data_IF_877976144725
#
_entry.id   IF_877976144725
#
_cell.length_a   1.000
_cell.length_b   1.000
_cell.length_c   1.000
_cell.angle_alpha   90.00
_cell.angle_beta   90.00
_cell.angle_gamma   90.00
#
_symmetry.space_group_name_H-M   'P 1'
#
loop_
_entity.id
_entity.type
_entity.pdbx_description
1 polymer ?
#
# COMPACT_ATOMS: atom_id res chain seq x y z
N UNK A 1 -4.92 -28.17 36.21
CA UNK A 1 -4.15 -27.41 35.44
C UNK A 1 -4.43 -26.01 36.78
N UNK A 2 -3.45 -25.22 36.32
CA UNK A 2 -3.37 -23.77 37.33
C UNK A 2 -4.42 -22.97 36.12
N UNK A 3 -5.06 -21.89 36.92
CA UNK A 3 -6.24 -20.85 36.05
C UNK A 3 -4.67 -19.54 36.02
N UNK A 4 -4.55 -19.28 34.91
CA UNK A 4 -3.82 -18.22 34.80
C UNK A 4 -4.19 -16.86 33.61
N UNK A 5 -4.31 -15.76 34.36
CA UNK A 5 -4.86 -14.47 33.66
C UNK A 5 -3.46 -13.73 33.13
N UNK A 6 -3.10 -13.54 31.76
CA UNK A 6 -2.11 -12.71 31.55
C UNK A 6 -2.57 -11.22 31.57
N UNK A 7 -2.40 -10.30 31.55
CA UNK A 7 -2.72 -8.38 31.92
C UNK A 7 -1.90 -8.06 30.57
N UNK A 8 -2.76 -7.17 30.05
CA UNK A 8 -2.35 -6.01 28.89
C UNK A 8 -0.93 -5.73 29.25
N UNK A 9 -0.14 -5.14 30.21
CA UNK A 9 0.63 -4.74 30.94
C UNK A 9 1.73 -5.47 31.05
N UNK A 10 1.51 -6.98 30.32
CA UNK A 10 2.35 -7.61 30.46
C UNK A 10 2.87 -8.82 31.98
N UNK A 11 2.06 -8.42 33.03
CA UNK A 11 1.76 -9.17 34.14
C UNK A 11 0.49 -10.17 34.19
N UNK A 12 0.88 -11.41 35.35
CA UNK A 12 0.23 -12.19 35.01
C UNK A 12 0.06 -12.62 36.43
N UNK A 13 -1.16 -13.29 36.52
CA UNK A 13 -1.96 -13.77 37.89
C UNK A 13 -2.47 -15.50 37.87
N UNK A 14 -1.55 -16.63 38.87
CA UNK A 14 -1.92 -17.41 38.71
C UNK A 14 -2.71 -18.13 39.84
N UNK A 15 -3.88 -19.27 39.66
CA UNK A 15 -4.21 -19.63 41.02
C UNK A 15 -4.46 -20.90 41.11
N UNK A 16 -3.42 -21.67 41.71
CA UNK A 16 -3.43 -23.16 41.44
C UNK A 16 -4.81 -24.19 42.20
N UNK A 17 -4.68 -24.95 40.87
CA UNK A 17 -5.85 -26.08 41.83
C UNK A 17 -7.40 -25.34 41.36
N UNK A 18 -8.04 -24.62 40.69
CA UNK A 18 -8.86 -24.04 40.64
C UNK A 18 -10.11 -25.18 41.10
N UNK A 19 -10.98 -25.16 42.25
CA UNK A 19 -11.99 -26.52 42.32
C UNK A 19 -13.27 -25.69 41.24
N UNK A 20 -13.93 -26.83 40.55
CA UNK A 20 -14.86 -26.63 39.79
C UNK A 20 -16.42 -25.73 40.40
N UNK A 21 -17.30 -25.28 39.41
CA UNK A 21 -18.04 -24.42 39.44
C UNK A 21 -17.99 -23.34 40.72
N UNK A 22 -16.78 -22.80 40.78
CA UNK A 22 -16.84 -21.64 41.68
C UNK A 22 -16.17 -20.40 40.92
N UNK A 23 -16.43 -19.33 41.15
CA UNK A 23 -16.37 -17.74 40.93
C UNK A 23 -15.01 -17.51 41.23
N UNK A 24 -14.39 -17.15 40.50
CA UNK A 24 -12.33 -16.82 40.85
C UNK A 24 -12.52 -15.16 40.60
N UNK A 25 -12.01 -14.22 40.85
CA UNK A 25 -12.17 -12.94 40.81
C UNK A 25 -10.56 -12.39 41.00
N UNK A 26 -9.77 -11.47 40.18
CA UNK A 26 -8.33 -11.67 39.47
C UNK A 26 -7.89 -10.27 39.59
N UNK A 27 -7.03 -10.29 40.45
CA UNK A 27 -6.97 -8.22 40.46
C UNK A 27 -5.65 -8.17 39.96
N UNK A 28 -5.65 -7.20 38.54
CA UNK A 28 -4.17 -6.62 38.41
C UNK A 28 -2.86 -6.28 38.89
N UNK A 29 -3.74 -5.99 40.24
CA UNK A 29 -2.94 -5.16 41.27
C UNK A 29 -2.07 -6.11 42.04
N UNK A 30 -2.05 -7.26 42.18
CA UNK A 30 -1.57 -8.56 43.00
C UNK A 30 -1.03 -9.01 41.76
N UNK A 31 -0.72 -9.05 40.53
CA UNK A 31 0.03 -9.47 39.44
C UNK A 31 1.28 -9.15 39.85
N UNK A 32 2.20 -10.50 39.11
CA UNK A 32 3.66 -10.25 39.50
C UNK A 32 3.96 -10.40 37.68
N UNK A 33 5.04 -9.73 37.42
CA UNK A 33 6.03 -9.70 35.98
C UNK A 33 7.06 -11.32 35.78
N UNK A 34 6.19 -12.11 34.93
CA UNK A 34 6.99 -13.47 34.80
C UNK A 34 8.31 -12.86 33.82
N UNK A 35 9.27 -13.61 34.06
CA UNK A 35 10.54 -13.74 34.01
C UNK A 35 10.78 -14.25 32.41
N UNK A 36 10.09 -15.11 32.26
CA UNK A 36 9.79 -15.94 30.84
C UNK A 36 8.28 -15.97 30.91
N UNK A 37 7.62 -15.44 30.33
CA UNK A 37 6.54 -15.73 29.29
C UNK A 37 6.21 -16.43 28.20
N UNK A 38 6.27 -18.08 28.70
CA UNK A 38 6.07 -19.22 27.84
C UNK A 38 4.56 -18.90 27.32
N UNK A 39 3.87 -17.98 26.09
CA UNK A 39 2.84 -17.97 26.19
C UNK A 39 2.65 -19.65 25.23
N UNK A 40 1.42 -20.16 26.01
CA UNK A 40 0.74 -21.22 25.36
C UNK A 40 1.09 -21.45 23.86
N UNK A 41 0.96 -20.47 22.93
CA UNK A 41 1.07 -20.23 21.63
C UNK A 41 2.95 -19.62 21.57
N UNK A 42 3.57 -20.90 21.69
CA UNK A 42 4.87 -20.55 20.90
C UNK A 42 4.03 -20.27 19.45
N UNK A 43 4.83 -19.09 18.88
CA UNK A 43 5.44 -18.63 17.76
C UNK A 43 5.84 -19.70 17.00
N UNK A 44 5.12 -20.63 16.11
CA UNK A 44 6.22 -21.90 15.30
C UNK A 44 7.15 -20.72 14.70
N UNK A 45 8.27 -20.72 14.84
CA UNK A 45 9.22 -20.11 13.45
C UNK A 45 8.59 -20.25 12.25
N UNK A 46 8.01 -18.93 11.87
CA UNK A 46 7.23 -18.90 10.63
C UNK A 46 8.52 -19.21 9.45
N UNK A 47 8.61 -20.23 8.85
CA UNK A 47 9.28 -20.35 7.93
C UNK A 47 8.45 -19.70 6.95
N UNK A 48 9.13 -18.46 6.61
CA UNK A 48 8.64 -18.05 5.31
C UNK A 48 9.54 -18.14 3.83
N UNK A 49 8.45 -18.81 2.96
CA UNK A 49 8.74 -18.68 1.92
C UNK A 49 9.75 -17.88 0.37
N UNK A 50 9.09 -16.44 1.21
CA UNK A 50 9.61 -15.11 0.55
C UNK A 50 10.31 -14.34 1.69
N UNK A 51 11.74 -13.78 1.35
CA UNK A 51 12.36 -12.57 2.34
C UNK A 51 11.68 -11.28 1.46
N UNK A 52 11.84 -10.47 2.20
CA UNK A 52 11.71 -8.85 1.91
C UNK A 52 13.21 -8.01 1.08
N UNK A 53 13.15 -7.55 -0.09
CA UNK A 53 14.62 -7.41 0.02
C UNK A 53 14.26 -5.94 -1.22
N UNK A 54 13.48 -5.65 -1.10
CA UNK A 54 12.83 -4.09 -1.73
C UNK A 54 14.36 -2.92 -1.67
N UNK A 55 14.61 -2.59 -0.54
CA UNK A 55 15.86 -2.12 -0.29
C UNK A 55 16.93 -1.89 -0.73
N UNK A 56 17.27 -3.61 -0.94
CA UNK A 56 18.46 -3.86 -1.70
C UNK A 56 18.67 -3.72 -3.22
N UNK A 57 17.36 -3.78 -3.62
CA UNK A 57 17.29 -3.37 -5.09
C UNK A 57 16.52 -2.02 -5.16
N UNK A 58 16.80 -1.08 -4.70
CA UNK A 58 16.41 0.18 -4.92
C UNK A 58 14.92 0.67 -4.85
N UNK A 59 14.27 -0.04 -4.14
CA UNK A 59 12.90 0.13 -4.49
C UNK A 59 12.81 0.48 -2.97
N UNK A 60 12.66 2.14 -2.40
CA UNK A 60 11.86 2.88 -1.14
C UNK A 60 10.68 3.36 -1.74
N UNK A 61 9.95 3.04 -1.49
CA UNK A 61 8.35 3.57 -1.86
C UNK A 61 7.34 3.07 -0.75
N UNK A 62 6.91 3.94 -0.36
CA UNK A 62 5.47 4.52 1.03
C UNK A 62 4.41 5.15 -0.03
N UNK A 63 3.31 4.48 0.01
CA UNK A 63 2.14 5.32 -0.50
C UNK A 63 1.60 6.62 0.59
N UNK A 64 1.83 7.33 -0.11
CA UNK A 64 1.32 8.63 0.48
C UNK A 64 -0.03 9.02 -0.21
N UNK A 65 -1.02 9.12 1.18
CA UNK A 65 -2.06 9.59 0.84
C UNK A 65 -3.20 10.65 2.22
N UNK A 66 -3.71 11.33 1.67
CA UNK A 66 -4.42 11.99 1.98
C UNK A 66 -5.87 11.97 2.60
N UNK A 67 -5.89 12.31 3.95
CA UNK A 67 -7.13 12.15 4.73
C UNK A 67 -8.05 12.99 4.40
N UNK A 68 -8.92 12.12 3.49
CA UNK A 68 -10.24 12.35 2.84
C UNK A 68 -11.74 11.93 3.94
N UNK A 69 -12.74 12.81 3.75
CA UNK A 69 -13.99 12.38 4.44
C UNK A 69 -14.97 12.31 3.90
N UNK A 70 -14.98 10.95 3.20
CA UNK A 70 -15.64 10.45 2.13
C UNK A 70 -17.51 10.35 2.59
N UNK A 71 -17.14 10.34 3.97
CA UNK A 71 -18.69 9.93 4.43
C UNK A 71 -19.57 11.33 4.53
N UNK A 72 -18.16 12.37 4.13
CA UNK A 72 -18.99 13.72 4.93
C UNK A 72 -20.03 14.06 3.78
N UNK A 73 -19.50 13.78 2.09
CA UNK A 73 -20.46 13.80 0.99
C UNK A 73 -21.24 12.66 0.72
N UNK A 74 -21.08 11.71 0.99
CA UNK A 74 -21.50 10.33 0.74
C UNK A 74 -21.69 9.47 1.96
N UNK A 75 -23.08 9.62 2.79
CA UNK A 75 -23.01 9.18 4.18
C UNK A 75 -23.09 7.43 4.12
N UNK A 76 -23.29 6.90 2.79
CA UNK A 76 -23.86 5.60 2.71
C UNK A 76 -22.74 4.36 2.11
N UNK A 77 -21.95 5.09 1.98
CA UNK A 77 -20.21 4.30 1.28
C UNK A 77 -20.22 3.18 2.04
N UNK A 78 -20.48 2.09 1.70
CA UNK A 78 -19.53 1.33 2.96
C UNK A 78 -18.34 0.99 3.38
N UNK A 79 -17.41 2.05 2.57
CA UNK A 79 -16.15 2.25 2.96
C UNK A 79 -15.49 3.29 2.07
N UNK A 80 -14.42 3.85 2.22
CA UNK A 80 -13.63 4.92 1.44
C UNK A 80 -13.51 4.85 0.62
N UNK A 81 -13.56 5.55 -0.55
CA UNK A 81 -13.32 5.21 -1.98
C UNK A 81 -11.93 6.11 -1.77
N UNK A 82 -11.77 7.18 -1.55
CA UNK A 82 -10.21 8.16 -1.54
C UNK A 82 -9.04 7.46 -1.10
N UNK A 83 -8.88 5.81 -0.58
CA UNK A 83 -8.02 5.64 -0.30
C UNK A 83 -8.22 4.04 -1.24
N UNK A 84 -8.11 3.88 -2.00
CA UNK A 84 -8.11 2.35 -2.87
C UNK A 84 -6.73 2.38 -3.03
N UNK A 85 -5.89 2.69 -3.00
CA UNK A 85 -4.36 2.66 -3.59
C UNK A 85 -3.70 1.64 -3.28
N UNK A 86 -2.22 1.40 -3.28
CA UNK A 86 -1.75 1.68 -5.05
C UNK A 86 -2.11 0.60 -6.37
N UNK A 87 -1.86 1.19 -7.30
CA UNK A 87 -2.55 0.27 -8.54
C UNK A 87 -0.78 0.12 -8.78
N UNK A 88 -0.25 -0.57 -9.56
CA UNK A 88 0.81 -1.19 -10.40
C UNK A 88 0.55 -1.96 -11.76
N UNK A 89 1.34 -1.26 -12.66
CA UNK A 89 1.33 -1.75 -13.86
C UNK A 89 3.18 -2.80 -14.18
N UNK A 90 3.65 -3.39 -14.74
CA UNK A 90 4.64 -3.99 -15.26
C UNK A 90 5.19 -3.91 -16.99
N UNK A 91 6.30 -3.27 -17.76
CA UNK A 91 6.51 -3.73 -18.71
C UNK A 91 7.89 -3.03 -19.17
N UNK A 92 8.41 -3.29 -20.13
CA UNK A 92 9.53 -2.26 -20.47
C UNK A 92 9.00 -1.06 -20.97
N UNK A 93 9.35 0.14 -19.98
CA UNK A 93 9.07 1.51 -20.19
C UNK A 93 10.01 2.34 -21.08
N UNK A 94 11.03 2.35 -20.87
CA UNK A 94 12.12 2.87 -21.39
C UNK A 94 12.85 2.23 -23.09
N UNK A 95 12.04 0.97 -23.01
CA UNK A 95 12.91 0.06 -24.19
C UNK A 95 14.34 -0.50 -23.79
N UNK A 96 14.60 -0.74 -22.77
CA UNK A 96 16.15 -1.32 -23.05
C UNK A 96 15.96 -2.93 -22.62
N UNK A 97 15.19 -3.32 -22.86
CA UNK A 97 14.80 -4.87 -22.66
C UNK A 97 14.63 -5.56 -21.34
N UNK A 98 14.38 -4.44 -20.28
CA UNK A 98 14.45 -4.84 -18.49
C UNK A 98 12.97 -4.30 -18.26
N UNK A 99 12.19 -5.09 -17.41
CA UNK A 99 11.21 -5.00 -16.83
C UNK A 99 10.52 -3.55 -15.77
N UNK A 100 10.21 -3.10 -16.12
CA UNK A 100 10.18 -1.55 -15.45
C UNK A 100 8.64 -1.71 -14.39
N UNK A 101 8.29 -0.81 -13.85
CA UNK A 101 7.22 -0.65 -13.05
C UNK A 101 6.45 0.23 -12.46
N UNK A 102 5.30 0.79 -12.89
CA UNK A 102 5.03 2.46 -12.87
C UNK A 102 3.65 2.03 -11.31
N UNK A 103 3.75 2.40 -10.38
CA UNK A 103 2.51 2.90 -9.06
C UNK A 103 2.23 3.77 -8.94
N UNK A 104 0.63 3.77 -8.94
CA UNK A 104 -0.14 4.69 -9.02
C UNK A 104 -0.10 5.82 -7.64
N UNK A 105 -0.60 6.54 -7.68
CA UNK A 105 -0.54 7.96 -6.33
C UNK A 105 -2.06 7.95 -6.09
N UNK A 106 -2.14 8.69 -4.98
CA UNK A 106 -3.19 9.30 -4.51
C UNK A 106 -3.20 10.67 -4.83
N UNK A 107 -4.52 11.66 -4.92
CA UNK A 107 -4.56 12.79 -5.36
C UNK A 107 -3.65 14.05 -4.20
N UNK A 108 -2.43 14.82 -5.10
CA UNK A 108 -1.34 15.44 -4.75
C UNK A 108 -0.12 14.82 -5.10
N UNK A 109 -0.32 13.92 -5.17
CA UNK A 109 1.19 12.71 -5.51
C UNK A 109 1.17 12.74 -6.88
N UNK A 110 2.40 12.26 -7.46
CA UNK A 110 2.60 11.86 -8.43
C UNK A 110 2.85 10.05 -8.38
N UNK A 111 2.58 9.85 -9.77
CA UNK A 111 2.35 7.98 -9.71
C UNK A 111 4.27 8.07 -9.86
N UNK A 112 4.87 7.21 -9.44
CA UNK A 112 5.85 6.79 -9.69
C UNK A 112 6.56 5.47 -10.37
N UNK A 113 7.39 5.82 -11.27
CA UNK A 113 7.94 4.96 -12.43
C UNK A 113 9.56 4.33 -11.50
N UNK A 114 9.67 3.24 -11.31
CA UNK A 114 11.28 2.77 -11.31
C UNK A 114 11.60 1.71 -12.34
N UNK A 115 12.42 2.26 -12.98
CA UNK A 115 12.97 2.10 -14.16
C UNK A 115 14.22 0.78 -13.78
N UNK A 116 14.06 0.18 -14.13
CA UNK A 116 15.00 -1.59 -13.76
C UNK A 116 16.67 -1.50 -14.50
N UNK A 117 17.58 -1.23 -14.34
CA UNK A 117 18.92 -0.95 -14.59
C UNK A 117 19.69 -2.82 -15.11
N UNK A 118 20.54 -2.86 -16.09
CA UNK A 118 21.51 -3.84 -16.09
C UNK A 118 21.69 -4.39 -14.85
N UNK A 119 22.19 -4.13 -13.60
CA UNK A 119 22.47 -4.27 -12.83
C UNK A 119 21.36 -5.28 -11.77
N UNK A 120 19.80 -5.18 -11.97
CA UNK A 120 18.77 -5.52 -11.59
C UNK A 120 18.22 -4.43 -10.01
N UNK A 121 18.82 -3.52 -10.35
CA UNK A 121 18.38 -2.54 -9.64
C UNK A 121 17.37 -1.24 -10.06
N UNK A 122 16.84 -0.99 -9.37
CA UNK A 122 15.35 0.21 -9.89
C UNK A 122 16.02 1.27 -9.43
N UNK A 123 15.96 2.63 -10.82
CA UNK A 123 15.93 4.00 -10.28
C UNK A 123 14.33 4.56 -10.39
N UNK A 124 14.41 5.78 -9.36
CA UNK A 124 12.83 6.01 -9.00
C UNK A 124 12.36 7.73 -9.48
N UNK A 125 11.81 7.88 -10.54
CA UNK A 125 11.09 8.83 -11.24
C UNK A 125 9.76 9.27 -10.77
N UNK A 126 9.64 10.45 -10.69
CA UNK A 126 7.84 11.02 -10.65
C UNK A 126 7.67 11.56 -11.82
N UNK A 127 6.02 10.84 -12.56
CA UNK A 127 5.59 10.99 -13.57
C UNK A 127 5.01 11.74 -14.29
N UNK A 128 4.71 13.02 -13.46
CA UNK A 128 4.90 14.00 -13.31
C UNK A 128 5.14 15.26 -12.10
N UNK A 129 5.42 16.49 -12.86
CA UNK A 129 6.60 17.44 -12.48
C UNK A 129 5.46 18.47 -11.97
N UNK A 130 4.22 18.75 -12.58
CA UNK A 130 3.48 19.84 -12.16
C UNK A 130 1.88 19.53 -11.02
N UNK A 131 1.81 20.41 -10.40
CA UNK A 131 0.86 20.16 -9.59
C UNK A 131 -0.33 20.18 -9.70
N UNK A 132 -0.99 20.55 -11.35
CA UNK A 132 -2.42 19.83 -11.76
C UNK A 132 -2.66 18.62 -11.90
N UNK A 133 -1.45 18.00 -12.65
CA UNK A 133 -1.10 16.62 -13.26
C UNK A 133 -1.62 16.01 -11.62
N UNK A 134 -0.87 16.03 -10.84
CA UNK A 134 -0.85 15.56 -9.41
C UNK A 134 -2.20 16.03 -8.68
N UNK A 135 -3.03 16.27 -8.85
CA UNK A 135 -4.66 16.49 -8.76
C UNK A 135 -5.35 15.19 -8.96
N UNK A 136 -4.58 14.43 -9.42
CA UNK A 136 -5.91 13.12 -9.60
C UNK A 136 -5.05 12.16 -9.20
N UNK A 137 -6.41 11.16 -8.46
CA UNK A 137 -6.26 9.88 -8.11
C UNK A 137 -5.89 9.13 -8.94
N UNK A 138 -5.36 7.96 -9.18
CA UNK A 138 -4.55 6.98 -10.18
C UNK A 138 -5.36 5.64 -9.12
N UNK A 139 -6.24 5.26 -9.86
CA UNK A 139 -6.93 3.93 -9.41
C UNK A 139 -6.58 2.51 -10.16
N UNK A 140 -6.05 2.59 -11.25
CA UNK A 140 -5.45 1.76 -12.05
C UNK A 140 -4.53 2.73 -13.38
N UNK A 141 -3.56 1.27 -13.68
CA UNK A 141 -2.71 1.70 -14.85
C UNK A 141 -2.67 0.69 -15.93
N UNK A 142 -2.88 1.12 -16.89
CA UNK A 142 -2.77 -0.13 -17.97
C UNK A 142 -1.40 0.29 -19.06
N UNK A 143 -0.17 -0.34 -19.32
CA UNK A 143 0.26 -0.30 -21.04
C UNK A 143 0.01 -0.66 -21.57
N UNK A 144 0.12 -0.19 -22.59
CA UNK A 144 0.23 -0.82 -24.16
C UNK A 144 0.50 -0.13 -25.28
N UNK A 145 0.86 -0.06 -26.24
CA UNK A 145 1.17 0.13 -27.78
C UNK A 145 0.02 0.86 -28.12
N UNK A 146 -0.64 2.65 -28.19
CA UNK A 146 -1.65 2.91 -28.60
C UNK A 146 -1.72 3.03 -30.11
N UNK A 147 -0.44 3.84 -30.33
CA UNK A 147 -0.44 4.29 -31.41
C UNK A 147 0.39 3.38 -32.46
N UNK A 148 0.47 2.67 -32.53
CA UNK A 148 1.76 1.29 -32.99
C UNK A 148 3.13 1.77 -33.21
N UNK A 149 3.60 2.33 -32.27
CA UNK A 149 4.86 3.12 -32.99
C UNK A 149 5.82 1.87 -32.25
N UNK A 150 5.67 0.83 -31.47
CA UNK A 150 6.65 0.08 -30.80
C UNK A 150 6.93 0.21 -29.71
N UNK A 151 6.52 0.93 -28.70
CA UNK A 151 6.99 1.31 -27.49
C UNK A 151 5.35 1.47 -26.16
N UNK A 152 5.38 1.34 -24.97
CA UNK A 152 4.48 1.34 -24.48
C UNK A 152 4.00 2.69 -23.78
N UNK A 153 2.44 2.90 -23.91
CA UNK A 153 1.57 4.21 -23.46
C UNK A 153 1.12 3.76 -22.39
N UNK A 154 1.26 4.73 -21.23
CA UNK A 154 0.16 4.72 -20.12
C UNK A 154 -1.24 5.40 -20.73
N UNK A 155 -2.20 4.55 -19.95
CA UNK A 155 -3.49 4.27 -20.19
C UNK A 155 -3.83 4.86 -17.88
N UNK A 156 -4.55 5.99 -17.63
CA UNK A 156 -4.10 6.49 -16.16
C UNK A 156 -5.76 6.50 -16.06
N UNK A 157 -6.49 5.18 -15.71
CA UNK A 157 -7.60 5.58 -14.86
C UNK A 157 -8.08 6.29 -13.55
N UNK A 158 -8.12 7.54 -13.58
CA UNK A 158 -8.52 8.22 -12.75
C UNK A 158 -10.04 7.98 -11.50
N UNK A 159 -9.75 8.19 -10.28
CA UNK A 159 -11.31 7.83 -9.74
C UNK A 159 -10.88 8.99 -8.10
N UNK A 160 -11.00 7.98 -7.16
CA UNK A 160 -11.55 8.88 -5.48
C UNK A 160 -13.09 9.01 -5.47
N UNK A 161 -13.17 9.90 -4.64
CA UNK A 161 -14.21 10.78 -4.02
C UNK A 161 -14.00 12.30 -3.26
N UNK A 162 -12.94 12.58 -3.47
CA UNK A 162 -12.88 14.27 -3.58
C UNK A 162 -12.73 15.19 -3.89
N UNK A 163 -13.49 15.07 -5.08
CA UNK A 163 -13.80 16.13 -5.89
C UNK A 163 -15.32 16.55 -6.26
N UNK A 164 -15.70 17.50 -6.42
CA UNK A 164 -17.38 17.50 -6.54
C UNK A 164 -17.71 16.65 -7.63
N UNK A 165 -19.04 16.23 -8.13
CA UNK A 165 -19.59 15.46 -9.47
C UNK A 165 -19.49 15.82 -10.17
N UNK A 166 -18.87 15.12 -11.61
CA UNK A 166 -17.98 15.66 -13.08
C UNK A 166 -17.28 16.51 -13.21
N UNK A 167 -16.29 16.51 -11.87
CA UNK A 167 -15.02 17.01 -11.72
C UNK A 167 -14.17 16.20 -13.08
N UNK A 168 -13.07 17.20 -13.45
CA UNK A 168 -12.22 17.24 -14.82
C UNK A 168 -11.54 15.65 -14.32
N UNK A 169 -11.08 16.08 -12.54
CA UNK A 169 -9.98 15.50 -11.89
C UNK A 169 -10.36 13.99 -11.68
N UNK A 170 -11.58 13.46 -12.14
CA UNK A 170 -12.59 11.84 -12.70
C UNK A 170 -12.22 11.31 -14.44
N UNK A 171 -11.80 12.19 -15.06
CA UNK A 171 -11.63 11.72 -16.19
C UNK A 171 -9.75 10.96 -16.40
N UNK A 172 -10.01 9.77 -16.88
CA UNK A 172 -8.97 9.53 -17.24
C UNK A 172 -8.05 10.13 -18.78
N UNK A 173 -6.90 9.36 -18.29
CA UNK A 173 -5.92 10.02 -19.34
C UNK A 173 -5.16 9.48 -20.18
N UNK A 174 -4.45 9.59 -20.83
CA UNK A 174 -4.09 8.84 -22.22
C UNK A 174 -2.36 9.44 -22.33
N UNK A 175 -1.46 8.86 -21.92
CA UNK A 175 -0.03 9.77 -21.95
C UNK A 175 0.94 8.85 -23.19
N UNK A 176 1.09 9.38 -24.09
CA UNK A 176 1.80 8.93 -25.46
C UNK A 176 3.56 8.60 -24.62
N UNK A 177 4.29 7.70 -24.78
CA UNK A 177 5.53 7.53 -24.62
C UNK A 177 6.61 8.17 -25.95
N UNK A 178 8.12 8.11 -25.37
CA UNK A 178 8.80 8.61 -26.89
C UNK A 178 9.57 7.13 -26.54
N UNK A 179 9.66 6.32 -26.78
CA UNK A 179 10.37 4.48 -26.09
C UNK A 179 11.23 5.26 -25.34
N UNK A 180 11.39 5.87 -24.19
CA UNK A 180 11.97 6.52 -23.73
C UNK A 180 12.23 6.62 -21.98
N UNK A 181 11.18 6.42 -21.67
CA UNK A 181 9.99 6.78 -20.21
C UNK A 181 9.84 7.86 -20.47
N UNK A 182 9.35 8.66 -21.17
CA UNK A 182 8.82 10.34 -20.96
C UNK A 182 7.75 10.51 -21.53
N UNK A 183 6.44 11.16 -21.06
CA UNK A 183 5.40 10.79 -21.52
C UNK A 183 4.66 12.03 -21.64
N UNK A 184 3.95 12.24 -22.61
CA UNK A 184 3.18 13.60 -23.03
C UNK A 184 1.43 13.32 -22.86
N UNK A 185 0.79 14.32 -22.16
CA UNK A 185 -0.39 13.54 -22.30
C UNK A 185 -1.01 13.96 -23.95
N UNK A 186 -1.46 13.09 -23.93
CA UNK A 186 -2.56 12.97 -25.36
C UNK A 186 -4.12 14.03 -25.25
N UNK A 187 -4.33 14.62 -26.38
CA UNK A 187 -5.42 16.06 -26.09
C UNK A 187 -6.55 15.43 -27.17
#
# INVERSE_FOLDING_TARGET
SPLEVLWPNGTFSSLENPSPNQRYTFSQQNSILKSELSFPFKEKEKKYLFSEVSSSYGIDYVLEEKNVQDFFNQRLLPHKLSQNGPCLAVGDIDGDGNEDFIVGSSSGFSPTIFFQNQSTKFTKKPLFNNKESMRYEVESITLFDIDNDGDLDLYLVSGGNQFDLNSEFYQDRLLLNNGKGSFTLDK
#
